data_IF_418700106822
#
_entry.id   IF_418700106822
#
_cell.length_a   1.000
_cell.length_b   1.000
_cell.length_c   1.000
_cell.angle_alpha   90.00
_cell.angle_beta   90.00
_cell.angle_gamma   90.00
#
_symmetry.space_group_name_H-M   'P 1'
#
loop_
_entity.id
_entity.type
_entity.pdbx_description
1 polymer ?
#
# COMPACT_ATOMS: atom_id res chain seq x y z
N UNK A 1 -6.46 7.42 -7.23
CA UNK A 1 -4.93 7.41 -7.18
C UNK A 1 -4.32 6.21 -7.41
N UNK A 2 -3.13 6.93 -7.67
CA UNK A 2 -1.72 6.09 -7.52
C UNK A 2 -1.18 6.14 -5.93
N UNK A 3 -0.58 5.02 -5.77
CA UNK A 3 0.08 5.49 -4.33
C UNK A 3 1.26 6.21 -4.45
N UNK A 4 1.75 6.44 -5.61
CA UNK A 4 2.89 7.57 -5.92
C UNK A 4 2.49 8.90 -5.70
N UNK A 5 1.19 8.84 -5.30
CA UNK A 5 0.54 10.60 -4.97
C UNK A 5 0.36 10.13 -3.70
N UNK A 6 0.84 9.34 -2.47
CA UNK A 6 0.24 9.54 -1.32
C UNK A 6 1.57 9.48 -0.47
N UNK A 7 0.95 9.59 0.69
CA UNK A 7 2.23 11.07 1.68
C UNK A 7 2.48 9.80 2.81
N UNK A 8 3.67 10.42 3.11
CA UNK A 8 4.28 9.48 3.78
C UNK A 8 3.58 9.64 5.62
N UNK A 9 3.53 8.32 5.91
CA UNK A 9 2.75 8.07 7.51
C UNK A 9 1.62 8.21 7.40
N UNK A 10 0.76 8.05 6.14
CA UNK A 10 -0.67 8.15 5.74
C UNK A 10 -0.86 6.44 5.61
N UNK A 11 -2.36 6.14 5.71
CA UNK A 11 -2.40 4.68 5.46
C UNK A 11 -3.23 4.85 4.06
N UNK A 12 -3.14 3.76 2.88
CA UNK A 12 -4.15 3.57 2.06
C UNK A 12 -4.64 2.11 2.13
N UNK A 13 -5.81 2.19 1.00
CA UNK A 13 -6.24 0.65 0.63
C UNK A 13 -6.05 0.13 -0.12
N UNK A 14 -5.46 -0.51 -0.73
CA UNK A 14 -5.14 -0.86 -2.13
C UNK A 14 -6.42 -1.40 -3.16
N UNK A 15 -6.50 -0.60 -3.93
CA UNK A 15 -8.08 -0.95 -4.60
C UNK A 15 -8.08 -1.87 -5.93
N UNK A 16 -6.75 -1.41 -6.78
CA UNK A 16 -6.46 -2.19 -7.62
C UNK A 16 -4.84 -2.54 -8.04
N UNK A 17 -4.96 -3.45 -8.59
CA UNK A 17 -3.17 -3.55 -9.50
C UNK A 17 -2.99 -4.19 -10.73
N UNK A 18 -2.60 -3.88 -11.11
CA UNK A 18 -2.40 -3.78 -12.42
C UNK A 18 -0.78 -4.09 -13.20
N UNK A 19 -0.52 -5.38 -12.65
CA UNK A 19 0.96 -5.76 -12.80
C UNK A 19 0.42 -6.88 -13.90
N UNK A 20 1.83 -7.67 -14.08
CA UNK A 20 1.43 -8.89 -14.78
C UNK A 20 1.71 -10.11 -13.50
N UNK A 21 1.29 -11.27 -14.22
CA UNK A 21 0.90 -12.22 -12.98
C UNK A 21 1.56 -12.47 -12.25
N UNK A 22 2.91 -12.68 -12.97
CA UNK A 22 4.68 -13.16 -12.35
C UNK A 22 4.78 -11.78 -10.90
N UNK A 23 4.66 -10.62 -11.21
CA UNK A 23 5.10 -9.44 -10.30
C UNK A 23 3.71 -9.60 -9.27
N UNK A 24 2.47 -9.97 -9.71
CA UNK A 24 1.21 -9.72 -9.09
C UNK A 24 1.32 -10.79 -7.97
N UNK A 25 1.76 -12.37 -8.05
CA UNK A 25 1.97 -13.10 -7.67
C UNK A 25 2.67 -12.88 -6.90
N UNK A 26 4.34 -12.11 -7.11
CA UNK A 26 4.99 -12.19 -5.99
C UNK A 26 4.88 -10.93 -4.91
N UNK A 27 3.96 -9.81 -5.15
CA UNK A 27 3.54 -8.99 -4.23
C UNK A 27 2.55 -9.35 -3.46
N UNK A 28 2.14 -10.77 -3.88
CA UNK A 28 0.45 -10.99 -2.82
C UNK A 28 1.39 -12.29 -1.96
N UNK A 29 2.39 -12.84 -2.36
CA UNK A 29 3.59 -13.66 -1.18
C UNK A 29 3.78 -12.45 -0.38
N UNK A 30 4.42 -11.56 -0.69
CA UNK A 30 4.73 -10.60 0.21
C UNK A 30 3.44 -9.30 1.10
N UNK A 31 2.05 -10.22 0.74
CA UNK A 31 0.82 -9.70 1.80
C UNK A 31 0.27 -8.54 1.26
N UNK A 32 0.61 -8.13 0.15
CA UNK A 32 0.05 -7.01 -0.41
C UNK A 32 -0.88 -7.10 -1.77
N UNK A 33 -2.40 -6.86 -1.59
CA UNK A 33 -2.91 -7.75 -2.46
C UNK A 33 -3.98 -6.81 -2.49
N UNK A 34 -5.14 -6.92 -3.38
CA UNK A 34 -6.15 -5.67 -3.31
C UNK A 34 -6.94 -6.15 -2.22
N UNK A 35 -7.49 -5.01 -1.14
CA UNK A 35 -7.97 -5.00 0.16
C UNK A 35 -7.16 -4.87 0.66
N UNK A 36 -5.98 -4.70 1.11
CA UNK A 36 -4.17 -4.82 1.79
C UNK A 36 -4.89 -2.99 2.38
N UNK A 37 -4.47 -3.12 3.32
CA UNK A 37 -3.87 -1.77 3.88
C UNK A 37 -2.54 -1.64 4.09
N UNK A 38 -1.62 -0.63 3.65
CA UNK A 38 -0.57 0.11 3.90
C UNK A 38 -0.87 1.48 4.04
N UNK A 39 0.63 1.52 4.63
CA UNK A 39 1.44 2.56 5.53
C UNK A 39 2.55 2.91 4.58
N UNK A 40 2.68 4.59 3.85
CA UNK A 40 3.62 4.30 3.75
C UNK A 40 4.63 4.76 4.95
N UNK A 41 6.01 4.71 4.69
CA UNK A 41 6.80 4.82 5.73
C UNK A 41 7.86 5.78 4.79
N UNK A 42 8.36 5.98 3.63
CA UNK A 42 8.90 6.60 3.28
C UNK A 42 9.11 5.99 1.98
N UNK A 43 9.28 7.64 1.12
CA UNK A 43 9.69 7.57 0.11
C UNK A 43 11.51 7.51 -0.34
N UNK A 44 11.80 6.60 -1.68
CA UNK A 44 13.16 7.04 -2.13
C UNK A 44 13.46 7.80 -3.26
N UNK A 45 13.60 8.95 -3.63
CA UNK A 45 13.44 9.21 -4.83
C UNK A 45 11.66 8.92 -5.44
N UNK A 46 12.69 9.14 -6.85
CA UNK A 46 11.34 8.63 -7.40
C UNK A 46 11.21 6.66 -7.54
N UNK A 47 12.06 6.35 -7.15
CA UNK A 47 12.57 5.06 -7.56
C UNK A 47 11.53 3.64 -6.43
N UNK A 48 11.45 4.01 -5.14
CA UNK A 48 10.99 3.27 -4.76
C UNK A 48 10.06 3.82 -3.06
N UNK A 49 9.22 3.50 -3.18
CA UNK A 49 8.26 3.45 -1.57
C UNK A 49 8.29 2.24 -0.70
N UNK A 50 8.59 2.00 0.30
CA UNK A 50 8.80 1.69 1.58
C UNK A 50 7.14 1.64 2.39
N UNK A 51 6.90 0.64 1.94
CA UNK A 51 5.50 0.60 3.15
C UNK A 51 5.40 -0.61 3.89
N UNK A 52 3.96 -0.15 5.02
CA UNK A 52 4.41 -1.26 5.87
C UNK A 52 2.79 -1.84 6.36
N UNK A 53 2.73 -3.36 5.71
CA UNK A 53 1.45 -3.89 5.75
C UNK A 53 1.59 -4.88 6.67
N UNK A 54 0.45 -4.93 7.70
CA UNK A 54 1.19 -5.90 8.94
C UNK A 54 1.65 -6.12 9.52
N UNK A 55 2.49 -4.88 9.76
CA UNK A 55 3.40 -4.91 10.69
C UNK A 55 5.06 -5.14 9.90
N UNK A 56 4.91 -5.39 8.41
CA UNK A 56 6.25 -6.21 7.57
C UNK A 56 6.34 -4.55 6.50
N UNK A 57 7.91 -4.15 6.82
CA UNK A 57 7.70 -3.27 5.97
C UNK A 57 8.70 -3.63 5.39
N UNK A 58 7.91 -3.15 3.26
CA UNK A 58 8.11 -3.40 2.14
C UNK A 58 8.56 -2.58 1.30
N UNK A 59 9.55 -2.89 0.93
CA UNK A 59 10.25 -2.06 -0.65
C UNK A 59 9.34 -2.46 -1.57
N UNK A 60 8.29 -1.22 -2.53
CA UNK A 60 7.67 -1.49 -3.56
C UNK A 60 9.04 -0.52 -4.64
N UNK A 61 9.29 -1.25 -5.76
CA UNK A 61 9.76 -0.05 -6.53
C UNK A 61 9.00 0.24 -8.01
N UNK A 62 9.60 1.30 -8.66
CA UNK A 62 8.50 2.15 -9.53
C UNK A 62 7.68 1.05 -10.57
N UNK A 63 8.22 0.10 -11.12
CA UNK A 63 7.49 -0.64 -12.09
C UNK A 63 6.55 -0.86 -11.04
N UNK A 64 5.92 -1.48 -9.50
CA UNK A 64 4.84 -2.25 -8.63
C UNK A 64 4.16 -0.47 -8.81
N UNK A 65 4.72 0.72 -8.04
CA UNK A 65 4.29 1.74 -7.57
C UNK A 65 3.28 2.35 -8.14
N UNK A 66 3.61 2.37 -9.37
CA UNK A 66 3.24 3.04 -10.99
C UNK A 66 1.97 2.12 -11.43
N UNK A 67 1.58 1.16 -10.85
CA UNK A 67 0.53 0.21 -11.08
C UNK A 67 -0.47 -0.43 -10.05
N UNK A 68 -0.05 0.42 -8.97
CA UNK A 68 -0.83 0.19 -7.86
C UNK A 68 -1.94 1.38 -7.53
N UNK A 69 -3.39 1.17 -7.86
CA UNK A 69 -4.22 2.13 -7.66
C UNK A 69 -4.55 1.80 -6.04
N UNK A 70 -4.71 3.38 -5.21
CA UNK A 70 -4.91 3.12 -3.90
C UNK A 70 -6.58 4.49 -3.61
N UNK A 71 -7.32 4.16 -2.19
CA UNK A 71 -7.71 5.12 -2.16
C UNK A 71 -7.10 5.62 -0.63
N UNK A 72 -7.76 6.43 0.04
CA UNK A 72 -7.26 7.04 1.36
C UNK A 72 -8.13 5.87 2.45
N UNK A 73 -7.41 5.64 2.79
CA UNK A 73 -7.86 4.37 4.16
C UNK A 73 -8.02 5.06 5.57
N UNK A 74 -8.70 6.27 5.63
CA UNK A 74 -9.16 6.91 6.62
C UNK A 74 -9.97 6.18 7.31
N UNK A 75 -11.10 5.22 7.03
CA UNK A 75 -12.07 3.65 8.10
C UNK A 75 -11.19 3.33 9.14
N UNK A 76 -10.39 3.36 8.54
CA UNK A 76 -9.32 2.30 9.41
C UNK A 76 -9.18 3.02 10.70
N UNK A 77 -9.02 4.27 10.81
CA UNK A 77 -8.94 4.77 12.33
C UNK A 77 -10.26 4.91 12.73
N UNK A 78 -11.33 5.14 12.53
CA UNK A 78 -12.44 5.51 12.94
C UNK A 78 -13.10 4.22 13.27
N UNK A 79 -12.53 2.81 12.53
CA UNK A 79 -13.24 1.27 13.12
C UNK A 79 -12.19 1.52 14.54
N UNK A 80 -11.13 1.48 14.22
CA UNK A 80 -10.77 1.20 14.79
C UNK A 80 -11.05 2.01 16.60
N UNK A 81 -11.17 3.14 16.40
CA UNK A 81 -11.54 4.04 17.17
C UNK A 81 -12.72 3.24 18.16
N UNK A 82 -13.74 2.85 16.76
CA UNK A 82 -15.18 2.38 17.47
C UNK A 82 -14.77 1.41 18.29
N UNK A 83 -13.91 0.34 18.03
CA UNK A 83 -14.07 -0.79 18.50
C UNK A 83 -13.45 -0.87 19.73
N UNK A 84 -12.79 0.11 19.52
CA UNK A 84 -12.56 -0.09 20.86
C UNK A 84 -13.24 0.13 21.86
N UNK A 85 -14.00 0.49 21.15
CA UNK A 85 -14.61 0.25 22.49
C UNK A 85 -14.59 -0.23 22.62
#
# INVERSE_FOLDING_TARGET
MFITDGQVSHHYIIKKITLSDKDGKRLRKLGVYEGSIVKIVKKIGKNAIIVECDGVKIALGKNVTDNLQVEIAASVKIGKGANGI
#
